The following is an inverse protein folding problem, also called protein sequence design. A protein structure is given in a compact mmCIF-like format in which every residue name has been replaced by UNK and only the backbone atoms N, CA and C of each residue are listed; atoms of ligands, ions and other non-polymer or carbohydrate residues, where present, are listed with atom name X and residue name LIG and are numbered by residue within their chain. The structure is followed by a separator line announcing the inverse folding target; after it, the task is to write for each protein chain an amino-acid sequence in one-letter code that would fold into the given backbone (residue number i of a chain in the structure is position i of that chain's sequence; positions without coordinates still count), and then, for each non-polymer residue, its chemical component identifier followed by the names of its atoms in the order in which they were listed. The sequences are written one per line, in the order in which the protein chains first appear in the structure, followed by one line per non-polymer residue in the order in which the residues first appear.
data_IF_151578604063
#
_entry.id   IF_151578604063
#
_cell.length_a   1.000
_cell.length_b   1.000
_cell.length_c   1.000
_cell.angle_alpha   90.00
_cell.angle_beta   90.00
_cell.angle_gamma   90.00
#
_symmetry.space_group_name_H-M   'P 1'
#
loop_
_entity.id
_entity.type
_entity.pdbx_description
1 polymer ?
#
# COMPACT_ATOMS: atom_id res chain seq x y z
N UNK A 1 -6.81 9.58 -6.54
CA UNK A 1 -5.64 8.40 -6.46
C UNK A 1 -5.52 7.97 -4.73
N UNK A 2 -4.54 8.96 -4.10
CA UNK A 2 -3.58 8.71 -2.95
C UNK A 2 -4.88 8.14 -2.08
N UNK A 3 -5.81 7.98 -1.81
CA UNK A 3 -6.68 7.05 -1.23
C UNK A 3 -6.71 5.37 -2.01
N UNK A 4 -6.84 5.69 -3.32
CA UNK A 4 -7.26 4.32 -3.57
C UNK A 4 -5.76 3.40 -3.67
N UNK A 5 -4.64 4.16 -3.71
CA UNK A 5 -3.25 3.75 -3.86
C UNK A 5 -3.39 3.06 -2.42
N UNK A 6 -3.57 3.66 -1.03
CA UNK A 6 -3.79 3.55 0.14
C UNK A 6 -4.72 2.10 0.57
N UNK A 7 -5.95 2.41 -0.15
CA UNK A 7 -6.47 1.03 0.14
C UNK A 7 -5.85 -0.36 -0.73
N UNK A 8 -4.97 -0.26 -1.84
CA UNK A 8 -4.54 -1.30 -2.39
C UNK A 8 -3.39 -1.65 -1.68
N UNK A 9 -2.73 -1.12 -0.91
CA UNK A 9 -1.65 -1.17 -0.44
C UNK A 9 -1.73 -2.28 1.08
N UNK A 10 -3.37 -1.65 1.59
CA UNK A 10 -3.63 -2.15 2.63
C UNK A 10 -4.28 -3.83 2.57
N UNK A 11 -5.30 -3.60 1.59
CA UNK A 11 -5.90 -5.49 1.10
C UNK A 11 -4.92 -6.29 0.63
N UNK A 12 -3.94 -5.60 -0.27
CA UNK A 12 -3.16 -6.55 -0.95
C UNK A 12 -1.74 -6.75 0.41
N UNK A 13 -1.69 -5.74 1.56
CA UNK A 13 -0.56 -6.63 2.53
C UNK A 13 -1.04 -6.99 3.98
N UNK A 14 -2.74 -7.14 3.76
CA UNK A 14 -3.44 -7.81 4.66
C UNK A 14 -3.57 -9.53 4.50
N UNK A 15 -3.96 -10.15 5.74
CA UNK A 15 -4.00 -11.43 5.93
C UNK A 15 -5.11 -11.68 5.52
N UNK A 16 -4.75 -12.99 4.75
CA UNK A 16 -6.34 -13.72 3.82
C UNK A 16 -6.00 -13.54 2.49
N UNK A 17 -7.09 -13.87 1.84
CA UNK A 17 -7.38 -13.68 0.05
C UNK A 17 -8.12 -12.53 -0.79
N UNK A 18 -7.15 -11.53 -1.39
CA UNK A 18 -7.48 -10.64 -1.33
C UNK A 18 -8.64 -10.61 -2.37
N UNK A 19 -9.82 -9.44 -2.41
CA UNK A 19 -10.71 -10.27 -3.50
C UNK A 19 -10.80 -8.71 -4.30
N UNK A 20 -10.47 -8.43 -5.25
CA UNK A 20 -10.91 -6.95 -6.00
C UNK A 20 -11.95 -7.26 -7.02
N UNK A 21 -12.87 -6.32 -7.01
CA UNK A 21 -13.95 -6.45 -7.77
C UNK A 21 -14.00 -5.39 -9.44
N UNK A 22 -14.03 -6.07 -10.71
CA UNK A 22 -13.47 -5.48 -11.76
C UNK A 22 -13.68 -3.80 -11.83
N UNK A 23 -12.90 -3.37 -12.11
CA UNK A 23 -12.91 -1.98 -12.27
C UNK A 23 -12.12 -1.12 -11.03
N UNK A 24 -12.02 -1.36 -9.94
CA UNK A 24 -11.54 -1.09 -8.88
C UNK A 24 -9.91 -0.79 -9.20
N UNK A 25 -9.41 -1.72 -9.87
CA UNK A 25 -7.64 -1.45 -10.26
C UNK A 25 -7.36 -0.66 -10.99
N UNK A 26 -8.30 0.17 -11.50
CA UNK A 26 -8.17 1.63 -11.99
C UNK A 26 -9.43 2.82 -12.00
N UNK A 27 -9.74 2.53 -10.46
CA UNK A 27 -10.45 3.08 -10.12
C UNK A 27 -12.02 3.63 -10.76
N UNK A 28 -12.74 2.69 -11.36
CA UNK A 28 -13.65 2.76 -12.29
C UNK A 28 -14.80 3.82 -10.97
N UNK A 29 -15.62 4.05 -11.56
CA UNK A 29 -16.83 4.90 -11.06
C UNK A 29 -18.05 4.04 -11.06
N UNK A 30 -19.05 4.02 -10.14
CA UNK A 30 -19.81 3.54 -10.20
C UNK A 30 -21.06 5.05 -10.41
N UNK A 31 -21.39 4.77 -11.79
CA UNK A 31 -21.95 6.47 -11.65
C UNK A 31 -23.33 5.97 -12.25
N UNK A 32 -24.13 4.95 -11.65
CA UNK A 32 -25.34 4.40 -12.52
C UNK A 32 -26.15 4.26 -10.79
N UNK A 33 -27.21 5.32 -10.30
CA UNK A 33 -27.68 5.00 -9.50
C UNK A 33 -29.11 3.66 -9.26
N UNK A 34 -29.33 3.54 -7.85
CA UNK A 34 -30.08 2.12 -7.90
C UNK A 34 -31.59 2.48 -8.54
N UNK A 35 -31.72 3.30 -8.73
CA UNK A 35 -32.86 3.95 -9.26
C UNK A 35 -33.03 3.85 -10.78
N UNK A 36 -32.00 3.83 -11.72
CA UNK A 36 -31.78 3.97 -12.95
C UNK A 36 -31.75 2.19 -13.35
N UNK A 37 -31.50 1.36 -12.20
CA UNK A 37 -31.11 0.36 -12.80
C UNK A 37 -32.47 -1.15 -12.49
N UNK A 38 -32.92 -2.03 -12.97
CA UNK A 38 -34.11 -2.55 -12.40
C UNK A 38 -33.47 -3.75 -12.78
N UNK A 39 -32.12 -4.47 -12.89
CA UNK A 39 -31.60 -5.70 -12.86
C UNK A 39 -30.30 -6.28 -12.69
N UNK A 40 -29.58 -7.30 -12.61
CA UNK A 40 -28.66 -7.81 -11.19
C UNK A 40 -27.48 -7.68 -12.23
N UNK A 41 -27.22 -6.66 -13.24
CA UNK A 41 -25.84 -6.42 -13.87
C UNK A 41 -25.81 -4.79 -13.60
N UNK A 42 -25.40 -4.22 -12.62
CA UNK A 42 -25.76 -2.85 -12.09
C UNK A 42 -25.02 -1.67 -12.56
N UNK A 43 -23.79 -1.65 -12.88
CA UNK A 43 -22.75 -0.89 -13.54
C UNK A 43 -21.68 -1.64 -14.27
N UNK A 44 -21.95 -1.59 -15.68
CA UNK A 44 -20.73 -2.26 -16.52
C UNK A 44 -19.37 -1.42 -16.61
N UNK A 45 -18.63 -2.57 -16.00
CA UNK A 45 -16.79 -1.61 -15.91
C UNK A 45 -16.44 -0.78 -17.42
N UNK A 46 -16.13 0.38 -17.38
CA UNK A 46 -15.85 1.36 -18.27
C UNK A 46 -14.58 0.91 -18.45
N UNK A 47 -14.32 0.59 -19.30
CA UNK A 47 -13.00 0.22 -19.75
C UNK A 47 -12.30 1.29 -20.54
N UNK A 48 -13.41 2.23 -21.44
CA UNK A 48 -13.00 3.09 -21.66
C UNK A 48 -11.87 4.65 -20.82
N UNK A 49 -12.37 4.37 -19.64
CA UNK A 49 -11.66 4.79 -18.30
C UNK A 49 -10.22 4.66 -18.37
N UNK A 50 -9.52 3.52 -18.22
CA UNK A 50 -8.25 2.96 -18.35
C UNK A 50 -7.75 4.31 -18.95
N UNK A 51 -8.13 4.72 -20.32
CA UNK A 51 -7.54 5.49 -20.81
C UNK A 51 -6.82 7.06 -20.59
N UNK A 52 -7.17 7.24 -19.49
CA UNK A 52 -6.89 8.50 -18.61
C UNK A 52 -5.85 8.22 -18.17
N UNK A 53 -4.80 8.77 -18.15
CA UNK A 53 -3.15 8.71 -17.79
C UNK A 53 -2.92 8.59 -16.16
N UNK A 54 -3.96 9.26 -15.11
CA UNK A 54 -4.37 8.94 -13.47
C UNK A 54 -4.91 7.64 -13.26
N UNK A 55 -5.66 6.84 -13.99
CA UNK A 55 -6.10 5.61 -13.64
C UNK A 55 -5.03 4.42 -14.17
N UNK A 56 -4.14 4.64 -15.40
CA UNK A 56 -3.37 3.91 -15.83
C UNK A 56 -2.35 4.15 -14.84
N UNK A 57 -1.69 5.17 -14.05
CA UNK A 57 -0.90 5.23 -12.82
C UNK A 57 -1.13 4.44 -12.17
N UNK A 58 -3.02 4.46 -11.21
CA UNK A 58 -3.33 3.62 -10.33
C UNK A 58 -2.99 2.33 -10.60
N UNK A 59 -3.71 2.14 -12.01
CA UNK A 59 -3.40 0.13 -12.65
C UNK A 59 -2.01 -0.35 -12.39
N UNK A 60 -1.19 0.66 -13.04
CA UNK A 60 0.06 0.35 -12.99
C UNK A 60 0.72 -0.40 -11.40
N UNK A 61 -0.03 0.60 -10.63
CA UNK A 61 0.93 0.81 -9.25
C UNK A 61 0.16 -0.77 -8.79
N UNK A 62 -1.14 -0.79 -8.42
CA UNK A 62 -1.84 -2.00 -8.33
C UNK A 62 -1.19 -2.86 -8.82
N UNK A 63 -0.98 -3.15 -10.36
CA UNK A 63 -0.31 -4.34 -11.02
C UNK A 63 1.05 -5.08 -10.39
N UNK A 64 1.78 -4.13 -9.82
CA UNK A 64 3.07 -3.78 -9.60
C UNK A 64 2.53 -4.58 -8.03
N UNK A 65 1.82 -4.18 -6.90
CA UNK A 65 1.81 -4.90 -6.04
C UNK A 65 1.01 -6.02 -6.08
N UNK A 66 0.08 -6.84 -6.91
CA UNK A 66 -0.27 -7.38 -7.35
C UNK A 66 1.04 -9.04 -7.47
N UNK A 67 1.45 -8.52 -8.59
CA UNK A 67 2.58 -9.04 -8.81
C UNK A 67 3.93 -9.91 -7.88
N UNK A 68 3.99 -8.45 -6.85
CA UNK A 68 4.54 -8.77 -5.82
C UNK A 68 4.10 -9.54 -4.44
N UNK A 69 3.06 -9.26 -4.13
CA UNK A 69 1.76 -10.42 -3.42
C UNK A 69 2.64 -11.52 -3.79
N UNK A 70 2.24 -11.79 -5.31
CA UNK A 70 2.20 -13.70 -5.27
C UNK A 70 3.91 -14.10 -5.33
N UNK A 71 4.70 -12.96 -5.05
CA UNK A 71 5.97 -13.62 -4.82
C UNK A 71 6.94 -13.45 -3.41
N UNK A 72 5.94 -12.63 -2.57
CA UNK A 72 6.41 -12.59 -1.15
C UNK A 72 5.60 -13.01 0.24
N UNK A 73 6.79 -14.81 0.15
CA UNK A 73 6.08 -15.82 1.53
C UNK A 73 5.79 -14.58 2.72
N UNK A 74 5.88 -13.51 3.10
CA UNK A 74 5.52 -13.21 4.25
C UNK A 74 4.58 -12.77 4.12
N UNK A 75 3.63 -12.52 3.41
CA UNK A 75 2.63 -12.40 3.11
C UNK A 75 1.28 -13.56 2.92
N UNK A 76 1.90 -14.97 2.94
CA UNK A 76 1.09 -16.00 2.91
C UNK A 76 1.04 -16.71 4.10
N UNK A 77 1.42 -15.96 4.92
CA UNK A 77 1.45 -16.52 6.24
C UNK A 77 0.43 -15.80 7.21
N UNK A 78 -0.24 -16.25 8.54
CA UNK A 78 -1.24 -15.87 8.96
C UNK A 78 -0.95 -14.98 10.18
N UNK A 79 0.07 -13.92 9.79
CA UNK A 79 0.30 -13.10 11.00
C UNK A 79 -0.03 -11.42 11.17
N UNK A 80 0.36 -10.52 12.28
CA UNK A 80 0.01 -9.24 11.62
C UNK A 80 0.91 -8.61 12.96
N UNK A 81 2.00 -8.07 12.74
CA UNK A 81 2.93 -6.92 13.88
C UNK A 81 2.61 -5.88 13.85
N UNK A 82 2.29 -4.82 15.10
CA UNK A 82 1.57 -3.76 14.55
C UNK A 82 2.98 -3.05 15.53
N UNK A 83 4.01 -2.59 14.57
CA UNK A 83 4.87 -2.28 15.29
C UNK A 83 5.49 -0.82 15.39
N UNK A 84 4.40 0.28 14.51
CA UNK A 84 4.45 1.39 15.08
C UNK A 84 2.81 1.84 15.11
N UNK A 85 2.02 3.02 16.21
CA UNK A 85 0.98 3.77 15.95
C UNK A 85 1.22 4.88 16.41
N UNK A 86 0.79 5.67 15.55
CA UNK A 86 1.29 7.30 15.55
C UNK A 86 -0.14 8.26 15.16
N UNK A 87 -1.09 8.46 16.60
CA UNK A 87 -2.25 8.83 16.49
C UNK A 87 -2.44 10.75 17.41
N UNK A 88 -1.21 10.96 17.15
CA UNK A 88 -1.18 11.96 17.83
C UNK A 88 -0.66 13.15 16.85
N UNK A 89 -1.38 14.50 17.22
CA UNK A 89 -0.94 15.48 16.87
C UNK A 89 -1.86 15.73 15.41
N UNK A 90 -2.98 15.07 15.33
CA UNK A 90 -3.31 14.97 13.58
C UNK A 90 -3.04 13.72 13.09
N UNK A 91 -1.87 13.09 13.15
CA UNK A 91 -1.43 11.92 12.54
C UNK A 91 -2.47 11.02 13.00
N UNK A 92 -2.45 9.68 12.14
CA UNK A 92 -2.97 8.81 12.11
C UNK A 92 -2.30 7.17 11.08
N UNK A 93 -0.75 7.29 11.43
CA UNK A 93 0.02 6.53 11.07
C UNK A 93 -0.03 5.10 11.65
N UNK A 94 -0.19 3.92 10.64
CA UNK A 94 0.08 2.95 11.36
C UNK A 94 1.16 2.08 10.65
N UNK A 95 1.60 1.17 10.58
CA UNK A 95 2.67 0.41 11.06
C UNK A 95 3.34 -0.99 11.06
N UNK A 96 2.98 -1.47 10.18
CA UNK A 96 3.04 -3.26 10.92
C UNK A 96 3.67 -3.87 10.24
N UNK A 97 4.48 -5.33 10.57
CA UNK A 97 5.16 -6.07 10.13
C UNK A 97 4.27 -7.32 9.31
N UNK A 98 4.92 -8.09 8.77
CA UNK A 98 4.26 -9.34 8.06
C UNK A 98 5.94 -10.58 7.85
N UNK A 99 5.16 -11.68 8.25
CA UNK A 99 6.41 -12.74 8.03
C UNK A 99 7.24 -12.55 8.71
N UNK A 100 8.44 -13.36 9.00
CA UNK A 100 9.15 -13.73 10.28
C UNK A 100 10.88 -13.99 9.34
N UNK A 101 11.39 -13.90 10.38
CA UNK A 101 12.94 -14.37 10.06
C UNK A 101 13.40 -13.42 9.36
N UNK A 102 14.16 -13.44 8.20
CA UNK A 102 14.65 -12.77 6.93
C UNK A 102 13.56 -12.58 5.91
N UNK A 103 12.31 -13.17 6.14
CA UNK A 103 11.30 -13.07 4.91
C UNK A 103 10.31 -12.08 5.75
N UNK A 104 10.27 -10.82 5.70
CA UNK A 104 9.56 -10.03 5.96
C UNK A 104 9.82 -8.69 5.33
N UNK A 105 8.16 -8.47 5.99
CA UNK A 105 7.60 -7.09 4.54
C UNK A 105 7.10 -5.95 5.95
N UNK A 106 7.30 -4.57 5.64
CA UNK A 106 6.80 -3.77 6.48
C UNK A 106 6.27 -2.79 5.70
N UNK A 107 4.88 -2.55 6.22
CA UNK A 107 4.32 -1.50 5.88
C UNK A 107 4.06 -0.18 6.27
N UNK A 108 4.07 0.74 6.22
CA UNK A 108 3.68 2.12 6.40
C UNK A 108 2.74 2.75 6.10
N UNK A 109 1.40 3.26 6.80
CA UNK A 109 0.34 3.73 6.01
C UNK A 109 -0.35 5.13 6.83
N UNK A 110 -0.44 6.13 6.51
CA UNK A 110 -0.53 7.31 6.66
C UNK A 110 -2.21 7.44 6.57
N UNK A 111 -3.02 7.35 7.41
CA UNK A 111 -4.92 7.80 7.42
C UNK A 111 -5.13 9.26 7.42
N UNK A 112 -4.32 10.11 7.10
CA UNK A 112 -4.79 11.56 7.75
C UNK A 112 -4.11 12.44 6.95
N UNK A 113 -4.35 13.64 6.90
CA UNK A 113 -3.51 14.83 6.27
C UNK A 113 -2.18 15.01 6.74
N UNK A 114 -2.11 14.46 7.33
CA UNK A 114 -0.30 14.41 8.38
C UNK A 114 0.62 14.31 7.13
N UNK A 115 1.62 15.61 6.94
CA UNK A 115 2.98 15.35 5.76
C UNK A 115 3.83 15.86 6.55
N UNK A 116 5.02 15.04 6.81
CA UNK A 116 6.45 15.38 6.75
C UNK A 116 7.01 16.46 5.93
N UNK A 117 7.89 17.19 6.34
CA UNK A 117 8.44 18.29 5.30
C UNK A 117 9.61 17.73 4.14
N UNK A 118 9.15 18.14 3.30
CA UNK A 118 9.81 17.27 2.10
C UNK A 118 11.00 16.91 2.11
N UNK A 119 12.06 17.80 3.20
CA UNK A 119 13.83 17.66 3.18
C UNK A 119 13.17 16.78 4.84
N UNK A 120 12.12 16.65 5.77
CA UNK A 120 12.30 15.86 6.86
C UNK A 120 12.12 14.75 7.13
N UNK A 121 12.29 13.63 7.85
CA UNK A 121 12.01 12.59 8.24
C UNK A 121 10.65 12.06 9.08
N UNK A 122 10.28 11.40 8.91
CA UNK A 122 9.18 10.58 9.96
C UNK A 122 9.92 9.35 10.49
N UNK A 123 10.37 9.49 11.32
CA UNK A 123 10.87 8.16 12.40
C UNK A 123 10.18 7.30 12.57
N UNK A 124 10.45 5.97 12.58
CA UNK A 124 9.95 4.96 13.04
C UNK A 124 10.34 3.94 14.01
N UNK A 125 10.86 4.21 15.47
CA UNK A 125 11.37 3.52 16.28
C UNK A 125 11.65 2.27 16.26
N UNK A 126 10.51 1.57 15.96
CA UNK A 126 10.91 0.02 16.19
C UNK A 126 11.03 -0.63 15.16
N UNK A 127 11.85 0.15 13.84
CA UNK A 127 12.21 -0.48 12.63
C UNK A 127 12.75 -1.66 12.85
N UNK A 128 12.58 -2.93 11.99
CA UNK A 128 13.76 -4.09 11.92
C UNK A 128 14.88 -4.12 11.80
N UNK A 129 15.92 -4.63 12.67
CA UNK A 129 17.29 -4.31 12.05
C UNK A 129 17.19 -5.65 11.68
N UNK A 130 18.35 -5.42 10.19
CA UNK A 130 18.66 -6.93 9.30
C UNK A 130 19.68 -6.86 8.82
N UNK A 131 20.46 -7.91 8.86
CA UNK A 131 21.73 -8.63 8.75
C UNK A 131 22.46 -7.62 7.50
N UNK A 132 24.04 -7.82 7.34
CA UNK A 132 24.60 -6.14 6.72
C UNK A 132 24.40 -6.79 5.05
N UNK A 133 23.95 -7.79 5.00
CA UNK A 133 24.06 -8.74 4.09
C UNK A 133 22.92 -8.30 2.93
N UNK A 134 21.43 -7.68 3.14
CA UNK A 134 20.05 -7.89 3.14
C UNK A 134 20.46 -6.12 3.20
N UNK A 135 19.14 -6.14 2.42
CA UNK A 135 18.85 -4.59 1.44
C UNK A 135 17.41 -4.43 1.51
N UNK A 136 17.18 -3.16 2.03
CA UNK A 136 15.60 -2.73 1.91
C UNK A 136 15.29 -2.29 0.57
N UNK A 137 13.91 -2.89 0.10
CA UNK A 137 13.43 -2.56 -1.07
C UNK A 137 11.93 -1.75 -1.07
N UNK A 138 11.89 -0.71 -1.42
CA UNK A 138 9.97 -0.33 -1.43
C UNK A 138 9.53 -0.69 -2.62
N UNK A 139 8.68 -1.60 -2.39
CA UNK A 139 8.17 -1.72 -3.42
C UNK A 139 7.00 -0.86 -4.27
N UNK A 140 6.51 -0.28 -3.35
CA UNK A 140 5.51 0.72 -3.79
C UNK A 140 6.07 1.62 -4.77
N UNK A 141 7.29 2.23 -5.15
CA UNK A 141 8.26 3.32 -5.91
C UNK A 141 8.80 2.39 -6.84
N UNK A 142 9.29 0.95 -6.60
CA UNK A 142 10.14 0.03 -6.92
C UNK A 142 11.34 0.54 -7.21
N UNK A 143 12.38 0.81 -5.97
CA UNK A 143 13.44 1.57 -5.90
C UNK A 143 14.38 0.82 -4.47
N UNK A 144 15.76 0.77 -4.56
CA UNK A 144 16.32 0.41 -3.10
C UNK A 144 16.64 1.28 -2.50
N UNK A 145 15.98 1.17 -0.87
CA UNK A 145 16.59 2.03 0.27
C UNK A 145 17.75 1.80 0.67
N UNK A 146 18.80 2.58 1.41
CA UNK A 146 19.73 2.51 1.89
C UNK A 146 18.92 2.45 3.17
N UNK A 147 19.71 1.42 4.07
CA UNK A 147 19.75 0.99 4.90
C UNK A 147 19.34 1.38 6.52
N UNK A 148 20.25 2.61 6.31
CA UNK A 148 20.20 3.88 7.70
C UNK A 148 19.04 4.33 7.56
N UNK A 149 18.29 4.84 6.05
CA UNK A 149 17.05 5.77 5.69
C UNK A 149 15.79 5.07 5.75
N UNK A 150 15.63 3.05 5.67
CA UNK A 150 15.07 2.52 6.36
C UNK A 150 13.79 3.23 7.72
N UNK A 151 12.85 3.46 7.35
CA UNK A 151 12.30 3.67 8.52
C UNK A 151 12.33 4.63 9.14
N UNK A 152 12.87 5.75 8.50
CA UNK A 152 13.04 7.11 8.45
C UNK A 152 12.66 8.06 7.63
N UNK A 153 12.16 7.99 6.38
CA UNK A 153 11.55 8.20 5.11
C UNK A 153 10.44 9.85 5.59
N UNK A 154 10.06 10.79 4.37
CA UNK A 154 9.35 11.37 4.82
C UNK A 154 7.72 10.74 4.45
N UNK A 155 6.86 10.95 4.73
CA UNK A 155 5.47 10.45 4.56
C UNK A 155 4.53 11.69 4.32
N UNK A 156 3.34 11.58 3.16
CA UNK A 156 2.73 12.36 2.86
C UNK A 156 1.28 11.75 3.00
N UNK A 157 0.87 13.15 3.02
CA UNK A 157 -0.61 12.90 3.03
C UNK A 157 -1.92 11.75 2.36
N UNK A 158 -2.32 10.29 3.29
CA UNK A 158 -2.87 9.31 2.37
C UNK A 158 -1.93 8.61 1.68
N UNK A 159 -0.39 8.33 1.89
CA UNK A 159 0.37 7.39 1.52
C UNK A 159 0.44 6.03 2.09
N UNK A 160 1.03 5.31 1.82
CA UNK A 160 1.41 4.10 2.23
C UNK A 160 2.74 3.33 1.22
N UNK A 161 3.78 3.15 1.83
CA UNK A 161 4.95 2.51 1.58
C UNK A 161 5.08 0.96 2.14
N UNK A 162 5.61 0.12 0.88
CA UNK A 162 5.60 -1.17 1.49
C UNK A 162 6.97 -1.57 1.32
N UNK A 163 8.20 -2.18 2.34
CA UNK A 163 9.16 -2.42 2.20
C UNK A 163 9.32 -4.49 2.73
N UNK A 164 10.31 -4.53 1.51
CA UNK A 164 10.36 -5.69 1.78
C UNK A 164 12.13 -6.11 1.75
N UNK A 165 12.51 -7.12 2.32
CA UNK A 165 14.18 -7.78 1.98
C UNK A 165 14.16 -8.50 0.74
N UNK A 166 15.51 -8.01 0.20
CA UNK A 166 16.25 -8.47 -0.87
C UNK A 166 17.61 -8.64 -0.67
#
# INVERSE_FOLDING_TARGET
EKYIKLAFVCLLTAVGIPMILAGEEFADEHDLSPAEVKDKQVDPVNYERLRESWRQDIFNYVARLVRWRTKAQALAVNDTDFIHVDLNQGKRVIVWKRGYGEQIVVVVANFSDYCSSPTGEYIIPNWPSVGTDKQWWEVTQDRAVVNYQAGKEAIFPWEAKVYALV
#
